data_IF_256910246209
#
_entry.id   IF_256910246209
#
_cell.length_a   1.000
_cell.length_b   1.000
_cell.length_c   1.000
_cell.angle_alpha   90.00
_cell.angle_beta   90.00
_cell.angle_gamma   90.00
#
_symmetry.space_group_name_H-M   'P 1'
#
loop_
_entity.id
_entity.type
_entity.pdbx_description
1 polymer ?
#
# COMPACT_ATOMS: atom_id res chain seq x y z
N UNK A 1 3.32 20.26 13.53
CA UNK A 1 2.91 20.01 12.12
C UNK A 1 4.21 19.53 11.59
N UNK A 2 5.12 19.27 11.86
CA UNK A 2 6.45 18.55 11.32
C UNK A 2 6.47 17.24 11.54
N UNK A 3 6.09 16.14 12.25
CA UNK A 3 6.57 15.45 12.70
C UNK A 3 5.77 13.84 12.16
N UNK A 4 4.46 13.77 11.43
CA UNK A 4 3.97 12.72 10.80
C UNK A 4 4.13 12.43 9.71
N UNK A 5 4.39 13.03 8.71
CA UNK A 5 4.54 13.22 7.35
C UNK A 5 5.89 13.51 6.67
N UNK A 6 6.88 13.17 5.98
CA UNK A 6 7.64 13.41 5.63
C UNK A 6 7.62 14.31 4.60
N UNK A 7 8.32 15.39 4.46
CA UNK A 7 7.74 17.13 3.50
C UNK A 7 8.25 16.40 1.95
N UNK A 8 7.97 16.56 1.09
CA UNK A 8 8.08 16.68 0.03
C UNK A 8 8.22 14.67 -0.72
N UNK A 9 6.79 14.53 -0.88
CA UNK A 9 6.44 13.22 -1.68
C UNK A 9 5.24 13.54 -2.49
N UNK A 10 5.79 14.14 -3.99
CA UNK A 10 5.11 14.37 -5.13
C UNK A 10 4.20 12.61 -5.38
N UNK A 11 3.59 12.46 -5.25
CA UNK A 11 2.78 10.85 -5.77
C UNK A 11 3.03 10.93 -6.58
N UNK A 12 3.68 10.78 -7.66
CA UNK A 12 4.00 9.89 -9.17
C UNK A 12 5.56 9.21 -8.97
N UNK A 13 5.06 7.78 -8.02
CA UNK A 13 6.22 6.97 -8.36
C UNK A 13 6.40 6.05 -9.53
N UNK A 14 6.82 6.95 -10.63
CA UNK A 14 7.25 6.03 -10.95
C UNK A 14 7.99 4.43 -10.73
N UNK A 15 7.90 3.38 -11.48
CA UNK A 15 8.49 1.77 -11.27
C UNK A 15 9.53 1.77 -10.74
N UNK A 16 10.41 2.54 -11.04
CA UNK A 16 11.92 2.48 -10.79
C UNK A 16 11.96 3.10 -9.11
N UNK A 17 11.20 4.07 -8.87
CA UNK A 17 11.13 5.01 -8.15
C UNK A 17 10.36 3.71 -6.77
N UNK A 18 9.14 3.41 -6.99
CA UNK A 18 8.73 2.58 -6.02
C UNK A 18 9.81 1.17 -5.73
N UNK A 19 10.26 0.83 -7.10
CA UNK A 19 10.83 -0.14 -6.28
C UNK A 19 12.12 -0.46 -6.07
N UNK A 20 12.76 0.80 -5.63
CA UNK A 20 13.91 0.83 -5.21
C UNK A 20 13.57 1.73 -3.68
N UNK A 21 12.10 2.43 -3.54
CA UNK A 21 11.50 2.59 -1.54
C UNK A 21 11.36 1.35 -1.13
N UNK A 22 10.54 0.45 -2.04
CA UNK A 22 10.21 -0.88 -1.53
C UNK A 22 12.04 -1.95 -1.11
N UNK A 23 12.67 -1.54 -1.49
CA UNK A 23 14.04 -2.57 -1.80
C UNK A 23 14.83 -1.78 -0.58
N UNK A 24 14.40 -0.05 0.08
CA UNK A 24 15.29 0.71 1.39
C UNK A 24 14.46 0.53 2.30
N UNK A 25 12.91 -0.32 2.28
CA UNK A 25 12.09 -0.68 3.39
C UNK A 25 12.74 -2.02 3.64
N UNK A 26 13.33 -2.65 3.16
CA UNK A 26 13.99 -3.91 3.87
C UNK A 26 12.85 -5.18 3.09
N UNK A 27 11.76 -4.88 1.99
CA UNK A 27 10.87 -5.94 1.83
C UNK A 27 11.26 -6.51 0.35
N UNK A 28 10.73 -7.72 0.27
CA UNK A 28 11.02 -8.50 -0.83
C UNK A 28 9.99 -8.40 -1.71
N UNK A 29 10.49 -8.13 -3.18
CA UNK A 29 9.62 -7.92 -4.00
C UNK A 29 9.95 -9.13 -5.50
N UNK A 30 8.71 -9.73 -5.72
CA UNK A 30 8.79 -11.03 -6.83
C UNK A 30 8.24 -10.04 -8.23
N UNK A 31 9.16 -10.12 -9.10
CA UNK A 31 8.74 -9.60 -10.08
C UNK A 31 7.59 -10.91 -10.91
N UNK A 32 6.79 -10.17 -11.59
CA UNK A 32 5.58 -11.58 -11.93
C UNK A 32 5.99 -10.84 -13.58
N UNK A 33 5.90 -11.87 -14.86
CA UNK A 33 5.62 -11.36 -15.90
C UNK A 33 4.35 -11.29 -16.15
N UNK A 34 3.83 -9.44 -17.26
CA UNK A 34 2.94 -9.88 -17.48
C UNK A 34 2.54 -9.47 -19.15
N UNK A 35 1.56 -10.00 -19.88
CA UNK A 35 1.20 -9.12 -21.05
C UNK A 35 1.64 -7.96 -21.72
N UNK A 36 2.62 -7.89 -22.64
CA UNK A 36 1.97 -6.33 -23.07
C UNK A 36 0.50 -5.65 -22.92
N UNK A 37 -0.30 -6.06 -23.14
CA UNK A 37 -1.56 -5.57 -23.63
C UNK A 37 -2.50 -5.35 -21.93
N UNK A 38 -1.80 -5.88 -20.80
CA UNK A 38 -2.21 -6.09 -19.62
C UNK A 38 -3.70 -7.43 -19.82
N UNK A 39 -3.68 -8.63 -20.61
CA UNK A 39 -4.46 -9.28 -20.94
C UNK A 39 -4.73 -10.52 -19.43
N UNK A 40 -3.44 -11.13 -19.07
CA UNK A 40 -2.79 -11.76 -18.15
C UNK A 40 -1.37 -11.43 -17.58
N UNK A 41 -1.62 -12.20 -15.91
CA UNK A 41 -0.36 -12.57 -16.04
C UNK A 41 0.21 -13.68 -16.04
N UNK A 42 1.88 -14.11 -15.68
CA UNK A 42 2.59 -15.57 -16.27
C UNK A 42 2.43 -15.86 -14.98
N UNK A 43 1.44 -16.04 -14.41
CA UNK A 43 2.10 -16.58 -12.94
C UNK A 43 1.11 -18.37 -12.21
N UNK A 44 1.56 -18.70 -11.58
CA UNK A 44 1.28 -20.22 -11.11
C UNK A 44 1.18 -21.31 -12.19
N UNK A 45 0.33 -21.65 -12.65
CA UNK A 45 0.04 -22.74 -14.04
C UNK A 45 0.31 -22.00 -15.03
N UNK A 46 0.48 -20.62 -15.05
CA UNK A 46 0.57 -19.69 -16.01
C UNK A 46 2.06 -19.85 -16.29
N UNK A 47 3.17 -19.59 -15.54
CA UNK A 47 4.02 -19.53 -15.89
C UNK A 47 5.11 -20.32 -17.27
N UNK A 48 4.53 -21.40 -17.47
CA UNK A 48 5.10 -21.82 -18.50
C UNK A 48 4.73 -21.43 -19.89
N UNK A 49 3.86 -20.27 -20.46
CA UNK A 49 3.03 -19.78 -21.59
C UNK A 49 4.08 -18.69 -21.82
N UNK A 50 4.48 -18.72 -22.96
CA UNK A 50 5.51 -17.65 -24.18
C UNK A 50 4.72 -16.95 -24.79
N UNK A 51 3.13 -16.98 -25.03
CA UNK A 51 2.52 -16.40 -25.10
C UNK A 51 1.13 -16.04 -24.68
N UNK A 52 0.39 -15.05 -25.01
CA UNK A 52 -0.77 -14.77 -24.10
C UNK A 52 -2.05 -15.35 -24.55
N UNK A 53 -2.44 -16.32 -23.75
CA UNK A 53 -3.90 -16.75 -23.76
C UNK A 53 -5.23 -16.18 -24.75
N UNK A 54 -5.04 -14.80 -24.34
CA UNK A 54 -6.36 -13.98 -24.41
C UNK A 54 -5.77 -13.19 -25.70
N UNK A 55 -4.77 -12.69 -26.00
CA UNK A 55 -4.45 -11.61 -27.21
C UNK A 55 -3.60 -12.55 -28.56
N UNK A 56 -2.63 -13.52 -27.60
CA UNK A 56 -1.64 -14.44 -28.52
C UNK A 56 -0.42 -13.59 -28.60
N UNK A 57 -0.12 -12.78 -28.45
CA UNK A 57 1.15 -11.70 -28.08
C UNK A 57 2.13 -12.32 -27.30
N UNK A 58 3.22 -12.26 -27.54
CA UNK A 58 4.75 -12.86 -27.40
C UNK A 58 4.79 -12.32 -25.51
N UNK A 59 5.04 -13.44 -24.94
CA UNK A 59 5.44 -12.67 -23.46
C UNK A 59 6.54 -12.05 -23.26
N UNK A 60 7.93 -12.07 -24.51
CA UNK A 60 8.97 -11.32 -24.11
C UNK A 60 9.65 -10.42 -25.19
N UNK A 61 9.89 -9.37 -25.25
CA UNK A 61 10.32 -8.45 -26.28
C UNK A 61 11.74 -8.77 -26.34
N UNK A 62 12.05 -8.43 -27.67
CA UNK A 62 13.79 -8.84 -28.06
C UNK A 62 14.40 -7.39 -27.79
N UNK A 63 15.36 -7.11 -27.18
CA UNK A 63 16.09 -6.10 -27.07
C UNK A 63 17.86 -6.65 -27.51
N UNK A 64 17.95 -5.31 -28.36
CA UNK A 64 19.65 -5.43 -29.12
C UNK A 64 20.25 -4.88 -28.24
N UNK A 65 21.15 -5.73 -27.52
CA UNK A 65 21.87 -5.04 -26.68
C UNK A 65 23.13 -4.66 -27.34
N UNK A 66 23.81 -3.52 -27.50
CA UNK A 66 25.09 -2.89 -27.91
C UNK A 66 26.15 -4.01 -28.32
N UNK A 67 26.55 -5.09 -27.71
CA UNK A 67 27.31 -5.99 -28.46
C UNK A 67 26.75 -7.12 -29.52
N UNK A 68 25.58 -6.59 -30.44
CA UNK A 68 24.38 -7.89 -30.77
C UNK A 68 24.25 -9.07 -30.24
N UNK A 69 24.39 -9.72 -29.34
CA UNK A 69 23.60 -9.91 -28.39
C UNK A 69 21.96 -9.77 -28.13
N UNK A 70 20.74 -10.75 -28.35
CA UNK A 70 19.23 -10.47 -28.20
C UNK A 70 19.03 -10.59 -26.76
N UNK A 71 18.23 -9.97 -26.21
CA UNK A 71 18.27 -10.03 -24.83
C UNK A 71 16.88 -10.08 -24.88
N UNK A 72 16.33 -10.80 -24.03
CA UNK A 72 14.63 -11.39 -23.85
C UNK A 72 14.45 -10.39 -22.69
N UNK A 73 13.30 -9.81 -22.63
CA UNK A 73 11.88 -9.07 -21.89
C UNK A 73 11.04 -9.47 -21.77
N UNK A 74 10.32 -9.17 -20.52
CA UNK A 74 9.46 -9.00 -20.50
C UNK A 74 8.37 -8.26 -19.85
N UNK A 75 7.37 -7.50 -19.82
CA UNK A 75 6.44 -6.78 -19.00
C UNK A 75 6.53 -7.14 -17.58
N UNK A 76 6.75 -6.59 -16.54
CA UNK A 76 6.44 -7.01 -15.04
C UNK A 76 5.82 -6.19 -14.00
N UNK A 77 4.96 -6.63 -13.35
CA UNK A 77 4.29 -6.18 -12.15
C UNK A 77 5.33 -6.54 -10.92
N UNK A 78 5.66 -5.64 -9.99
CA UNK A 78 5.96 -6.58 -8.86
C UNK A 78 4.79 -6.55 -7.93
N UNK A 79 5.29 -7.59 -7.36
CA UNK A 79 4.53 -8.20 -5.89
C UNK A 79 4.94 -7.93 -4.68
N UNK A 80 4.79 -7.71 -3.41
CA UNK A 80 5.28 -8.27 -1.99
C UNK A 80 5.27 -8.99 -2.03
N UNK A 81 5.79 -9.82 -1.43
CA UNK A 81 5.39 -11.27 -0.51
C UNK A 81 5.89 -11.13 1.39
N UNK A 82 6.66 -10.14 1.58
CA UNK A 82 6.63 -10.04 3.04
C UNK A 82 5.17 -9.15 3.57
N UNK A 83 5.08 -9.54 5.10
CA UNK A 83 4.01 -8.64 5.76
C UNK A 83 4.78 -7.13 6.07
N UNK A 84 4.15 -6.12 6.16
CA UNK A 84 4.70 -4.76 6.45
C UNK A 84 5.49 -4.95 7.88
N UNK A 85 4.80 -5.97 8.90
CA UNK A 85 5.80 -6.46 9.51
C UNK A 85 7.38 -6.78 9.95
N UNK A 86 7.57 -7.28 8.82
CA UNK A 86 8.71 -7.53 8.01
C UNK A 86 9.56 -6.82 7.99
N UNK A 87 9.19 -5.67 7.33
CA UNK A 87 10.12 -4.52 7.21
C UNK A 87 11.29 -4.03 7.90
N UNK A 88 12.20 -3.63 7.58
CA UNK A 88 13.00 -2.26 8.48
C UNK A 88 12.37 -1.22 8.87
N UNK A 89 11.21 -0.80 8.70
CA UNK A 89 10.96 0.27 9.45
C UNK A 89 9.90 0.15 10.55
N UNK A 90 9.35 -1.41 10.39
CA UNK A 90 8.79 -1.78 11.66
C UNK A 90 9.86 -2.22 12.50
N UNK A 91 10.63 -2.42 12.66
CA UNK A 91 12.10 -2.79 13.65
C UNK A 91 12.59 -1.63 14.06
N UNK A 92 12.92 -0.47 12.87
CA UNK A 92 13.12 1.02 13.18
C UNK A 92 11.67 1.46 14.26
N UNK A 93 10.72 1.40 13.87
CA UNK A 93 9.40 1.83 15.29
C UNK A 93 9.75 1.51 16.14
N UNK A 94 9.93 -0.20 16.55
CA UNK A 94 9.97 -0.78 17.45
C UNK A 94 11.19 -0.40 18.44
N UNK A 95 12.01 -0.31 17.77
CA UNK A 95 13.29 0.31 18.45
C UNK A 95 13.01 2.04 19.29
N UNK A 96 12.81 3.17 18.14
CA UNK A 96 12.19 4.28 18.63
C UNK A 96 11.12 4.12 19.90
N UNK A 97 10.17 3.56 19.57
CA UNK A 97 8.76 3.77 20.90
C UNK A 97 8.60 2.78 21.47
N UNK A 98 9.68 1.90 22.30
CA UNK A 98 9.73 0.70 22.77
C UNK A 98 8.04 0.59 23.81
N UNK A 99 7.92 1.81 24.30
CA UNK A 99 6.62 2.30 25.23
C UNK A 99 5.34 0.97 24.66
N UNK A 100 5.29 1.36 22.82
CA UNK A 100 4.12 1.29 22.18
C UNK A 100 4.29 -0.32 21.94
N UNK A 101 5.56 -1.27 21.94
CA UNK A 101 5.45 -2.27 21.48
C UNK A 101 5.50 -3.15 22.60
N UNK A 102 5.69 -2.67 24.08
CA UNK A 102 5.09 -3.30 25.04
C UNK A 102 4.12 -3.89 25.13
N UNK A 103 3.09 -2.79 24.96
CA UNK A 103 1.53 -3.24 24.90
C UNK A 103 1.75 -3.94 23.38
N UNK A 104 1.63 -5.24 23.39
CA UNK A 104 0.76 -6.13 21.66
C UNK A 104 -0.30 -5.50 21.33
N UNK A 105 -1.11 -5.07 22.29
CA UNK A 105 -2.58 -4.75 22.28
C UNK A 105 -3.25 -3.43 20.67
N UNK A 106 -1.88 -2.41 21.25
CA UNK A 106 -1.88 -1.58 19.86
C UNK A 106 -1.74 -1.92 18.85
N UNK A 107 -2.58 -1.01 18.09
CA UNK A 107 -2.35 -1.00 16.84
C UNK A 107 -1.52 -0.18 15.75
N UNK A 108 -1.19 -1.33 14.48
CA UNK A 108 -0.54 -0.39 13.69
C UNK A 108 -1.63 -0.21 12.40
N UNK A 109 -1.85 0.99 11.80
CA UNK A 109 -2.33 1.09 10.72
C UNK A 109 -1.67 1.68 9.81
N UNK A 110 -2.28 1.39 8.18
CA UNK A 110 -1.45 1.96 7.18
C UNK A 110 -2.43 2.32 6.36
N UNK A 111 -2.24 3.53 5.80
CA UNK A 111 -2.94 4.45 5.27
C UNK A 111 -2.87 4.45 3.46
N UNK A 112 -3.57 4.16 2.43
CA UNK A 112 -3.48 4.35 1.67
C UNK A 112 -5.00 5.44 0.83
N UNK A 113 -4.42 6.31 -0.02
CA UNK A 113 -4.94 7.03 -1.37
C UNK A 113 -4.36 7.00 -2.31
N UNK A 114 -5.75 6.78 -3.03
CA UNK A 114 -5.58 6.52 -4.29
C UNK A 114 -7.22 7.42 -5.53
N UNK A 115 -6.55 7.58 -6.47
CA UNK A 115 -7.98 8.00 -7.64
C UNK A 115 -8.86 6.69 -7.78
N UNK A 116 -10.21 7.06 -7.35
CA UNK A 116 -10.54 5.80 -7.79
C UNK A 116 -11.88 6.67 -8.78
N UNK A 117 -12.45 6.14 -9.87
CA UNK A 117 -13.35 6.37 -10.88
C UNK A 117 -14.49 5.60 -10.49
N UNK A 118 -15.67 5.71 -9.70
CA UNK A 118 -16.83 5.04 -9.35
C UNK A 118 -17.47 5.22 -10.55
N UNK A 119 -17.66 3.93 -11.09
CA UNK A 119 -18.72 3.56 -12.67
C UNK A 119 -18.43 4.73 -13.76
N UNK A 120 -18.32 4.45 -14.69
CA UNK A 120 -18.75 5.51 -16.05
C UNK A 120 -19.92 5.05 -16.37
N UNK A 121 -21.09 6.24 -15.91
CA UNK A 121 -22.59 6.19 -16.31
C UNK A 121 -22.56 7.44 -16.77
N UNK A 122 -23.31 7.39 -18.05
CA UNK A 122 -23.90 9.12 -18.98
C UNK A 122 -22.62 10.38 -18.75
N UNK A 123 -21.42 10.00 -19.24
CA UNK A 123 -20.15 10.69 -19.77
C UNK A 123 -19.71 12.03 -18.68
N UNK A 124 -20.33 11.89 -17.19
CA UNK A 124 -19.79 12.52 -16.05
C UNK A 124 -18.66 12.07 -15.58
N UNK A 125 -17.40 12.11 -15.57
CA UNK A 125 -16.45 11.39 -14.63
C UNK A 125 -16.01 12.13 -13.47
N UNK A 126 -16.57 12.18 -12.43
CA UNK A 126 -16.49 12.28 -10.99
C UNK A 126 -15.33 11.08 -10.55
N UNK A 127 -14.08 11.79 -10.52
CA UNK A 127 -13.35 10.58 -9.43
C UNK A 127 -13.59 11.25 -8.15
N UNK A 128 -12.69 10.27 -7.41
CA UNK A 128 -13.09 10.67 -5.88
C UNK A 128 -12.22 10.05 -5.69
N UNK A 129 -11.46 10.38 -4.31
CA UNK A 129 -9.93 9.56 -3.81
C UNK A 129 -10.36 9.08 -2.27
N UNK A 130 -10.74 7.97 -2.20
CA UNK A 130 -10.99 7.16 -1.12
C UNK A 130 -9.80 7.24 -0.28
N UNK A 131 -9.73 7.68 1.27
CA UNK A 131 -8.89 7.34 2.15
C UNK A 131 -8.96 5.88 2.81
N UNK A 132 -8.23 4.99 2.53
CA UNK A 132 -8.60 4.05 3.71
C UNK A 132 -7.63 3.50 4.47
N UNK A 133 -8.20 3.05 5.49
CA UNK A 133 -6.99 2.64 6.77
C UNK A 133 -6.89 1.23 6.45
N UNK A 134 -6.29 0.55 7.12
CA UNK A 134 -5.93 -0.99 6.78
C UNK A 134 -5.09 -2.06 8.44
N UNK A 135 -5.97 -2.60 9.00
CA UNK A 135 -4.94 -2.97 10.01
C UNK A 135 -3.84 -4.05 9.88
N UNK A 136 -2.20 -3.51 9.97
CA UNK A 136 -1.43 -4.38 9.82
C UNK A 136 -1.02 -5.17 10.91
N UNK A 137 -1.73 -4.84 11.87
CA UNK A 137 -1.44 -6.41 13.11
C UNK A 137 -1.62 -7.15 12.53
N UNK A 138 -2.79 -7.64 11.35
CA UNK A 138 -3.22 -9.07 11.28
C UNK A 138 -2.57 -9.67 9.56
N UNK A 139 -2.68 -10.82 9.79
CA UNK A 139 -1.94 -11.20 8.38
C UNK A 139 -2.21 -10.87 7.85
N UNK A 140 -1.21 -11.13 6.67
CA UNK A 140 -1.53 -10.61 4.86
C UNK A 140 -3.01 -11.13 4.60
N UNK A 141 -3.26 -12.10 4.62
CA UNK A 141 -4.55 -13.18 4.31
C UNK A 141 -5.81 -12.30 4.44
N UNK A 142 -5.51 -11.22 5.99
CA UNK A 142 -7.15 -11.02 6.56
C UNK A 142 -7.07 -9.78 6.22
N UNK A 143 -5.51 -8.61 6.65
CA UNK A 143 -6.08 -7.14 6.44
C UNK A 143 -6.66 -6.80 4.83
N UNK A 144 -6.67 -7.43 3.76
CA UNK A 144 -6.96 -7.21 2.40
C UNK A 144 -8.75 -7.57 2.55
N UNK A 145 -9.24 -8.26 3.42
CA UNK A 145 -10.51 -8.50 3.75
C UNK A 145 -11.50 -6.87 3.56
N UNK A 146 -12.37 -7.08 3.21
CA UNK A 146 -13.41 -5.70 3.50
C UNK A 146 -13.85 -5.63 5.02
N UNK A 147 -13.89 -6.25 5.70
CA UNK A 147 -14.50 -6.38 7.10
C UNK A 147 -13.32 -5.58 7.84
N UNK A 148 -11.98 -5.50 7.20
CA UNK A 148 -10.81 -4.74 8.22
C UNK A 148 -10.13 -3.47 7.44
N UNK A 149 -10.45 -3.03 6.06
CA UNK A 149 -10.56 -2.12 5.57
C UNK A 149 -11.55 -1.19 5.60
N UNK A 150 -11.31 0.17 6.72
CA UNK A 150 -11.78 1.21 6.93
C UNK A 150 -11.92 2.48 5.94
N UNK A 151 -13.00 2.83 5.44
CA UNK A 151 -13.13 3.83 4.51
C UNK A 151 -13.18 5.18 5.42
N UNK A 152 -12.59 6.26 5.48
CA UNK A 152 -12.47 7.05 6.46
C UNK A 152 -13.15 8.21 5.96
N UNK A 153 -12.48 9.05 4.79
CA UNK A 153 -12.61 9.75 3.75
C UNK A 153 -13.33 9.51 2.49
N UNK A 154 -13.81 10.67 2.00
CA UNK A 154 -13.87 10.05 0.00
C UNK A 154 -13.92 11.75 -0.01
N UNK A 155 -12.79 12.16 -0.74
CA UNK A 155 -12.55 13.40 -1.15
C UNK A 155 -13.19 13.30 -3.10
N UNK A 156 -14.09 14.51 -3.07
CA UNK A 156 -14.44 14.59 -4.43
C UNK A 156 -13.45 14.93 -5.65
N UNK A 157 -12.88 14.01 -6.96
CA UNK A 157 -12.28 14.30 -7.69
C UNK A 157 -12.30 15.32 -8.73
N UNK A 158 -12.75 16.48 -8.63
CA UNK A 158 -13.26 17.72 -9.41
C UNK A 158 -11.71 18.40 -10.00
N UNK A 159 -10.91 18.38 -8.74
CA UNK A 159 -9.24 18.98 -8.88
C UNK A 159 -8.52 17.94 -8.36
N UNK A 160 -7.00 17.75 -8.34
CA UNK A 160 -6.43 16.53 -8.30
C UNK A 160 -6.40 16.97 -6.62
N UNK A 161 -6.18 16.38 -5.62
CA UNK A 161 -6.42 16.86 -4.13
C UNK A 161 -4.68 17.28 -3.85
N UNK A 162 -3.83 16.69 -4.31
CA UNK A 162 -2.41 16.30 -3.89
C UNK A 162 -2.01 17.47 -3.41
N UNK A 163 -2.46 18.59 -3.75
CA UNK A 163 -1.70 19.27 -3.57
C UNK A 163 -2.70 20.53 -1.90
N UNK A 164 -3.52 19.92 -1.26
CA UNK A 164 -4.58 20.25 -0.49
C UNK A 164 -4.85 18.93 0.82
N UNK A 165 -4.13 17.74 0.45
CA UNK A 165 -4.17 16.59 1.20
C UNK A 165 -4.25 16.77 2.61
N UNK A 166 -3.34 17.68 3.11
CA UNK A 166 -3.38 17.59 4.64
C UNK A 166 -4.78 18.67 4.84
N UNK A 167 -4.85 19.63 3.82
CA UNK A 167 -6.46 19.96 4.43
C UNK A 167 -7.69 18.80 4.78
N UNK A 168 -7.49 17.72 3.79
CA UNK A 168 -8.45 16.84 3.56
C UNK A 168 -8.26 15.75 4.79
N UNK A 169 -7.00 15.60 5.38
CA UNK A 169 -6.44 14.70 6.35
C UNK A 169 -6.80 15.31 7.65
N UNK A 170 -7.29 16.29 7.81
CA UNK A 170 -6.77 17.33 9.22
C UNK A 170 -7.73 16.35 10.51
N UNK A 171 -9.04 16.03 10.47
CA UNK A 171 -10.20 15.42 10.87
C UNK A 171 -9.50 13.87 11.35
N UNK A 172 -8.98 13.09 10.44
CA UNK A 172 -8.38 12.07 10.81
C UNK A 172 -7.00 12.24 11.47
N UNK A 173 -6.12 13.03 11.42
CA UNK A 173 -5.00 13.52 11.43
C UNK A 173 -4.86 13.97 13.18
N UNK A 174 -5.79 14.62 13.58
CA UNK A 174 -6.64 14.69 14.73
C UNK A 174 -7.18 13.42 15.63
N UNK A 175 -7.85 12.66 14.88
CA UNK A 175 -8.35 11.29 15.81
C UNK A 175 -7.19 10.70 16.03
N UNK A 176 -5.79 10.15 14.82
CA UNK A 176 -5.22 9.43 14.98
C UNK A 176 -3.93 9.56 16.64
N UNK A 177 -3.45 11.33 16.41
CA UNK A 177 -3.01 12.10 17.03
C UNK A 177 -3.53 11.50 19.15
N UNK A 178 -4.62 11.97 19.11
CA UNK A 178 -5.80 11.39 20.07
C UNK A 178 -5.29 9.69 20.71
N UNK A 179 -5.41 8.90 19.38
CA UNK A 179 -5.16 7.86 19.46
C UNK A 179 -3.39 7.54 20.14
N UNK A 180 -2.42 8.31 19.02
CA UNK A 180 -1.55 7.90 19.49
C UNK A 180 -0.54 8.80 21.00
N UNK A 181 -1.53 9.78 21.47
CA UNK A 181 -0.84 10.27 22.97
C UNK A 181 -1.93 9.78 24.16
N UNK A 182 -2.98 9.97 24.12
CA UNK A 182 -4.30 9.46 25.01
C UNK A 182 -4.38 7.88 25.09
N UNK A 183 -4.32 7.61 24.10
CA UNK A 183 -5.44 6.36 23.68
C UNK A 183 -6.59 5.80 24.03
N UNK A 184 -7.21 4.97 23.91
CA UNK A 184 -8.84 4.78 24.19
C UNK A 184 -8.62 3.48 25.27
N UNK A 185 -9.42 3.38 26.11
CA UNK A 185 -9.67 2.63 27.42
C UNK A 185 -10.52 1.51 26.29
N UNK A 186 -9.85 0.33 26.35
CA UNK A 186 -10.04 -0.56 25.80
C UNK A 186 -10.36 -1.82 26.48
N UNK A 187 -11.18 -3.07 26.34
CA UNK A 187 -11.70 -4.43 27.14
C UNK A 187 -11.03 -5.12 26.37
N UNK A 188 -9.69 -5.98 26.75
CA UNK A 188 -9.48 -7.41 26.56
C UNK A 188 -10.41 -8.30 27.00
N UNK A 189 -11.18 -8.92 26.36
CA UNK A 189 -11.79 -10.41 26.59
C UNK A 189 -11.49 -11.66 27.16
N UNK A 190 -9.49 -11.29 26.29
CA UNK A 190 -9.02 -12.68 26.54
C UNK A 190 -8.10 -12.73 27.79
N UNK A 191 -7.52 -11.44 28.25
CA UNK A 191 -6.99 -11.05 29.55
C UNK A 191 -8.59 -10.86 30.42
N UNK A 192 -9.56 -10.50 30.44
CA UNK A 192 -10.56 -10.12 31.26
C UNK A 192 -9.66 -8.68 32.05
N UNK A 193 -9.35 -8.09 31.46
CA UNK A 193 -8.95 -6.43 31.81
C UNK A 193 -8.94 -5.58 30.92
N UNK A 194 -8.80 -4.45 31.30
CA UNK A 194 -9.08 -3.26 30.83
C UNK A 194 -7.21 -2.40 30.76
N UNK A 195 -7.15 -1.86 28.91
CA UNK A 195 -6.00 -1.46 28.84
C UNK A 195 -6.00 -1.14 28.05
N UNK A 196 -5.35 0.32 27.86
CA UNK A 196 -5.33 1.68 26.97
C UNK A 196 -4.51 1.48 25.75
N UNK A 197 -5.45 1.32 24.80
CA UNK A 197 -5.09 0.93 23.29
C UNK A 197 -4.78 1.82 22.42
N UNK A 198 -3.70 1.83 22.46
CA UNK A 198 -2.70 2.78 20.99
C UNK A 198 -2.69 2.92 19.87
N UNK A 199 -2.53 3.70 18.79
CA UNK A 199 -2.41 3.21 17.30
C UNK A 199 -1.57 4.69 17.04
N UNK A 200 -1.54 4.07 15.82
CA UNK A 200 0.15 4.30 15.34
C UNK A 200 0.05 3.69 13.65
N UNK A 201 0.22 5.22 12.83
CA UNK A 201 0.75 5.20 11.44
C UNK A 201 1.92 4.74 11.26
N UNK A 202 2.19 3.62 10.15
CA UNK A 202 3.22 2.72 9.52
C UNK A 202 2.76 3.44 7.70
#
# INVERSE_FOLDING_TARGET
MGEILPCDHTFSLDYYHTKKLITELGLSVVKIDACKNDCMLYWKDDIKFESCKFCGDPRYKLQKAQNYQVTKSAYTVLRLDDHPSDAEAWRHFDCTYPYFTMEPQNVRLGLCVDEFVPHRQYGKMNSCWPMILTLYNLPQKMFMKSEFIFLTLVIPGLSNPKHFIDVYMQSLIEELLQLWHMGVRTYDRSANEFFIMRAALM
#
